data_IF_119683993715
#
_entry.id   IF_119683993715
#
_cell.length_a   1.000
_cell.length_b   1.000
_cell.length_c   1.000
_cell.angle_alpha   90.00
_cell.angle_beta   90.00
_cell.angle_gamma   90.00
#
_symmetry.space_group_name_H-M   'P 1'
#
loop_
_entity.id
_entity.type
_entity.pdbx_description
1 polymer ?
#
# COMPACT_ATOMS: atom_id res chain seq x y z
N UNK A 1 25.50 55.59 -49.60
CA UNK A 1 24.77 56.74 -48.86
C UNK A 1 25.16 55.72 -47.46
N UNK A 2 25.38 56.59 -46.48
CA UNK A 2 25.50 56.22 -44.65
C UNK A 2 24.23 56.83 -44.34
N UNK A 3 23.18 55.74 -44.41
CA UNK A 3 22.36 56.57 -43.32
C UNK A 3 23.14 56.46 -41.77
N UNK A 4 22.65 57.39 -40.75
CA UNK A 4 23.11 57.97 -40.33
C UNK A 4 22.19 57.95 -39.26
N UNK A 5 21.46 57.13 -38.57
CA UNK A 5 20.69 57.52 -37.57
C UNK A 5 20.83 58.56 -36.73
N UNK A 6 19.78 59.16 -36.39
CA UNK A 6 20.19 60.53 -34.81
C UNK A 6 20.14 59.67 -33.41
N UNK A 7 21.49 59.99 -32.81
CA UNK A 7 22.02 59.43 -31.58
C UNK A 7 20.59 59.17 -30.65
N UNK A 8 19.58 60.37 -30.74
CA UNK A 8 18.83 60.27 -29.54
C UNK A 8 17.66 59.11 -29.24
N UNK A 9 18.05 58.03 -30.81
CA UNK A 9 16.68 56.77 -31.07
C UNK A 9 17.46 55.43 -30.47
N UNK A 10 18.83 55.91 -30.28
CA UNK A 10 19.20 54.58 -29.72
C UNK A 10 18.93 53.22 -28.15
N UNK A 11 18.53 55.21 -27.58
CA UNK A 11 18.11 54.60 -26.22
C UNK A 11 16.53 53.76 -25.70
N UNK A 12 15.87 54.39 -26.79
CA UNK A 12 14.52 53.78 -26.63
C UNK A 12 14.30 52.60 -27.54
N UNK A 13 14.78 52.44 -28.40
CA UNK A 13 15.10 50.92 -28.95
C UNK A 13 16.07 49.81 -28.37
N UNK A 14 17.20 49.86 -27.93
CA UNK A 14 17.71 49.22 -26.70
C UNK A 14 16.77 48.85 -25.71
N UNK A 15 16.05 49.73 -24.94
CA UNK A 15 15.19 49.51 -23.86
C UNK A 15 14.12 48.54 -24.51
N UNK A 16 13.14 48.33 -25.75
CA UNK A 16 12.36 47.89 -26.14
C UNK A 16 13.00 46.54 -26.10
N UNK A 17 13.85 46.31 -26.89
CA UNK A 17 15.02 45.37 -27.40
C UNK A 17 15.35 44.19 -26.02
N UNK A 18 15.80 45.15 -25.12
CA UNK A 18 16.04 43.91 -23.54
C UNK A 18 14.11 43.77 -23.04
N UNK A 19 13.48 44.79 -23.04
CA UNK A 19 11.80 43.86 -22.37
C UNK A 19 11.40 42.94 -22.70
N UNK A 20 11.67 43.17 -24.66
CA UNK A 20 11.27 41.82 -25.46
C UNK A 20 12.05 40.60 -24.94
N UNK A 21 12.66 40.66 -25.04
CA UNK A 21 13.85 39.25 -24.36
C UNK A 21 13.49 39.02 -23.42
N UNK A 22 13.18 39.58 -22.05
CA UNK A 22 12.96 39.49 -20.71
C UNK A 22 11.58 38.92 -20.74
N UNK A 23 10.64 39.16 -21.79
CA UNK A 23 9.15 38.83 -22.40
C UNK A 23 9.52 37.24 -22.37
N UNK A 24 9.94 37.39 -23.73
CA UNK A 24 10.43 35.97 -24.75
C UNK A 24 11.32 34.80 -23.48
N UNK A 25 12.12 35.67 -22.67
CA UNK A 25 12.76 34.56 -21.97
C UNK A 25 11.86 34.40 -20.71
N UNK A 26 10.97 35.35 -20.21
CA UNK A 26 9.75 34.53 -19.26
C UNK A 26 8.98 33.45 -19.73
N UNK A 27 8.44 34.10 -20.78
CA UNK A 27 8.03 33.18 -21.81
C UNK A 27 8.13 31.91 -22.37
N UNK A 28 9.35 31.62 -22.21
CA UNK A 28 10.25 30.52 -22.91
C UNK A 28 10.20 29.72 -21.30
N UNK A 29 10.55 30.37 -20.24
CA UNK A 29 11.12 29.92 -19.29
C UNK A 29 9.75 28.70 -18.16
N UNK A 30 8.65 29.61 -18.76
CA UNK A 30 7.02 29.10 -18.16
C UNK A 30 6.68 28.40 -19.25
N UNK A 31 7.21 28.09 -20.42
CA UNK A 31 6.73 27.16 -21.20
C UNK A 31 7.55 25.28 -20.91
N UNK A 32 8.80 26.00 -20.31
CA UNK A 32 9.70 24.56 -19.88
C UNK A 32 9.74 24.32 -18.57
N UNK A 33 8.76 24.99 -17.72
CA UNK A 33 8.13 24.23 -16.33
C UNK A 33 7.84 22.77 -16.63
N UNK A 34 9.03 21.73 -17.36
CA UNK A 34 7.75 20.28 -17.48
C UNK A 34 7.71 19.48 -16.32
N UNK A 35 6.73 19.27 -15.82
CA UNK A 35 6.06 18.59 -14.96
C UNK A 35 6.92 17.08 -14.89
N UNK A 36 7.36 16.95 -13.79
CA UNK A 36 8.00 15.58 -13.34
C UNK A 36 6.90 14.68 -14.09
N UNK A 37 7.14 13.81 -15.05
CA UNK A 37 6.09 12.58 -15.77
C UNK A 37 6.40 11.62 -15.58
N UNK A 38 5.86 10.85 -14.43
CA UNK A 38 6.43 9.45 -14.13
C UNK A 38 5.64 8.34 -15.13
N UNK A 39 6.59 7.89 -16.30
CA UNK A 39 6.09 6.71 -16.80
C UNK A 39 6.51 5.18 -16.23
N UNK A 40 7.01 5.31 -15.26
CA UNK A 40 7.16 3.68 -14.85
C UNK A 40 6.35 3.41 -13.28
N UNK A 41 5.89 2.12 -13.79
CA UNK A 41 4.69 1.46 -12.79
C UNK A 41 5.20 1.69 -11.85
N UNK A 42 6.15 1.87 -10.88
CA UNK A 42 6.92 2.06 -9.85
C UNK A 42 7.29 3.34 -9.45
N UNK A 43 7.15 3.99 -8.42
CA UNK A 43 7.68 5.33 -7.79
C UNK A 43 8.39 5.07 -6.24
N UNK A 44 9.61 5.42 -6.18
CA UNK A 44 10.37 5.63 -4.84
C UNK A 44 9.87 6.71 -3.97
N UNK A 45 9.59 6.49 -2.88
CA UNK A 45 10.01 7.20 -1.79
C UNK A 45 10.23 6.94 -0.25
N UNK A 46 10.78 7.66 0.33
CA UNK A 46 11.99 7.22 1.58
C UNK A 46 12.47 5.29 1.73
N UNK A 47 13.07 5.04 0.54
CA UNK A 47 13.20 3.55 0.38
C UNK A 47 12.03 2.77 0.41
N UNK A 48 11.14 2.96 0.10
CA UNK A 48 9.95 2.09 -0.20
C UNK A 48 9.44 2.12 -1.91
N UNK A 49 8.99 1.32 -2.49
CA UNK A 49 8.80 1.26 -4.00
C UNK A 49 6.98 1.33 -3.83
N UNK A 50 6.31 1.97 -4.48
CA UNK A 50 4.73 2.09 -4.44
C UNK A 50 4.11 2.07 -5.75
N UNK A 51 3.94 0.75 -6.04
CA UNK A 51 3.05 0.54 -7.42
C UNK A 51 2.24 1.76 -8.13
N UNK A 52 2.01 1.90 -8.88
CA UNK A 52 1.09 3.22 -9.73
C UNK A 52 0.82 2.31 -10.60
N UNK A 53 -0.53 2.88 -11.04
CA UNK A 53 -1.39 2.16 -12.79
C UNK A 53 -0.72 2.26 -13.62
N UNK A 54 -0.32 1.60 -14.69
CA UNK A 54 0.47 1.72 -15.82
C UNK A 54 -0.41 3.15 -16.89
N UNK A 55 0.05 4.47 -16.41
CA UNK A 55 -0.40 5.71 -17.22
C UNK A 55 0.58 6.68 -16.81
N UNK A 56 0.51 7.67 -17.53
CA UNK A 56 1.52 8.78 -17.16
C UNK A 56 1.10 9.39 -15.58
N UNK A 57 1.90 9.70 -15.21
CA UNK A 57 1.52 10.51 -13.55
C UNK A 57 2.49 11.75 -13.53
N UNK A 58 1.66 13.28 -13.02
CA UNK A 58 2.13 13.95 -12.71
C UNK A 58 2.82 14.02 -11.22
N UNK A 59 4.09 14.45 -10.67
CA UNK A 59 4.36 15.01 -9.71
C UNK A 59 3.80 16.01 -9.42
N UNK A 60 2.53 16.34 -8.66
CA UNK A 60 1.63 17.22 -8.27
C UNK A 60 2.26 18.07 -6.86
N UNK A 61 2.37 17.04 -6.38
CA UNK A 61 2.70 17.78 -4.48
C UNK A 61 4.05 17.19 -3.80
N UNK A 62 5.10 17.65 -3.51
CA UNK A 62 5.52 16.60 -2.44
C UNK A 62 6.00 17.39 -0.90
N UNK A 63 5.67 17.28 0.17
CA UNK A 63 6.32 17.75 1.47
C UNK A 63 6.76 16.56 1.97
N UNK A 64 7.54 17.31 3.29
CA UNK A 64 8.45 16.41 4.15
C UNK A 64 8.04 17.33 5.54
N UNK A 65 7.89 16.64 6.50
CA UNK A 65 7.71 17.68 8.13
C UNK A 65 7.50 17.04 9.09
N UNK A 66 7.68 17.10 10.16
CA UNK A 66 7.62 16.63 11.69
C UNK A 66 5.95 16.48 11.78
N UNK A 67 5.36 15.27 11.97
CA UNK A 67 3.73 14.92 12.34
C UNK A 67 4.12 14.81 13.91
N UNK A 68 3.24 15.46 14.73
CA UNK A 68 2.68 14.83 15.84
C UNK A 68 1.70 13.83 16.13
N UNK A 69 2.39 12.72 16.14
CA UNK A 69 1.92 11.29 16.22
C UNK A 69 1.73 11.15 18.10
N UNK A 70 0.70 10.14 18.01
CA UNK A 70 0.32 10.23 19.38
C UNK A 70 1.48 8.59 20.22
N UNK A 71 2.24 8.45 19.34
CA UNK A 71 3.35 7.76 19.69
C UNK A 71 4.68 8.33 20.23
N UNK A 72 4.94 10.52 19.32
CA UNK A 72 5.84 11.07 19.78
C UNK A 72 5.74 11.52 17.76
N UNK A 73 6.48 12.36 18.09
CA UNK A 73 6.99 12.81 17.00
C UNK A 73 7.91 11.94 15.61
N UNK A 74 6.93 12.53 14.34
CA UNK A 74 7.71 11.76 13.32
C UNK A 74 8.44 12.54 12.38
N UNK A 75 9.41 12.58 11.23
CA UNK A 75 9.45 12.54 10.02
C UNK A 75 8.72 12.03 9.45
N UNK A 76 7.72 12.70 8.40
CA UNK A 76 6.68 12.34 7.25
C UNK A 76 6.94 12.50 6.36
N UNK A 77 7.64 11.66 5.00
CA UNK A 77 7.36 12.20 3.72
C UNK A 77 6.16 11.81 2.83
N UNK A 78 6.02 13.08 2.34
CA UNK A 78 4.45 13.04 1.51
C UNK A 78 4.95 13.19 0.12
N UNK A 79 3.96 12.26 -0.97
CA UNK A 79 4.19 12.79 -2.39
C UNK A 79 2.86 12.40 -3.05
N UNK A 80 1.97 13.86 -3.89
CA UNK A 80 0.96 13.38 -4.06
C UNK A 80 1.46 13.00 -5.66
N UNK A 81 0.74 12.06 -6.35
CA UNK A 81 0.15 12.41 -8.28
C UNK A 81 -0.77 12.32 -8.70
N UNK A 82 -0.99 13.33 -9.52
CA UNK A 82 -1.97 13.12 -10.20
C UNK A 82 -1.98 12.73 -12.10
N UNK A 83 -3.36 12.04 -12.47
CA UNK A 83 -3.35 11.38 -13.57
C UNK A 83 -4.03 12.47 -14.33
N UNK A 84 -4.01 12.79 -15.35
CA UNK A 84 -4.53 13.38 -16.23
C UNK A 84 -4.68 13.57 -17.91
N UNK A 85 -6.35 13.69 -17.83
CA UNK A 85 -7.25 13.68 -19.15
C UNK A 85 -7.72 14.64 -19.58
N UNK A 86 -7.14 15.56 -20.31
CA UNK A 86 -7.95 16.32 -21.31
C UNK A 86 -7.88 17.77 -20.01
N UNK A 87 -7.11 17.96 -19.56
CA UNK A 87 -6.37 18.48 -18.03
C UNK A 87 -8.14 17.96 -17.11
N UNK A 88 -8.43 17.63 -16.85
CA UNK A 88 -9.45 16.59 -15.69
C UNK A 88 -8.17 15.89 -15.32
N UNK A 89 -8.22 16.27 -13.78
CA UNK A 89 -7.50 15.33 -12.97
C UNK A 89 -8.87 14.18 -12.69
N UNK A 90 -8.18 13.15 -13.16
CA UNK A 90 -9.22 11.52 -13.49
C UNK A 90 -9.00 10.36 -12.00
N UNK A 91 -7.78 10.97 -12.05
CA UNK A 91 -6.90 9.80 -10.76
C UNK A 91 -6.08 10.60 -9.76
N UNK A 92 -5.66 10.16 -8.97
CA UNK A 92 -4.67 10.65 -7.92
C UNK A 92 -3.91 9.48 -7.42
N UNK A 93 -2.53 9.51 -6.87
CA UNK A 93 -2.18 8.57 -5.47
C UNK A 93 -1.32 9.65 -4.70
N UNK A 94 -1.68 9.51 -3.69
CA UNK A 94 -1.47 10.06 -2.27
C UNK A 94 -0.37 8.99 -1.14
N UNK A 95 0.59 9.50 -1.06
CA UNK A 95 1.97 8.42 -0.75
C UNK A 95 2.54 9.55 0.56
N UNK A 96 2.42 8.27 2.03
CA UNK A 96 3.00 8.94 3.25
C UNK A 96 3.67 7.98 3.69
N UNK A 97 4.97 7.97 3.76
CA UNK A 97 6.17 7.23 4.89
C UNK A 97 6.78 8.24 5.59
N UNK A 98 7.37 7.19 6.67
CA UNK A 98 8.23 7.74 7.49
C UNK A 98 9.74 8.30 6.96
N UNK A 99 10.41 9.22 6.88
CA UNK A 99 11.71 9.64 6.26
C UNK A 99 12.50 8.92 7.43
N UNK A 100 12.22 8.68 8.68
CA UNK A 100 13.39 7.99 9.27
C UNK A 100 12.92 6.68 10.36
N UNK A 101 13.39 5.90 10.91
CA UNK A 101 12.56 4.70 11.28
C UNK A 101 11.87 5.34 12.50
N UNK A 102 10.92 4.92 12.91
CA UNK A 102 10.07 4.92 14.23
C UNK A 102 10.55 4.08 15.86
N UNK A 103 10.70 4.37 16.96
CA UNK A 103 10.98 3.56 17.76
C UNK A 103 9.69 2.99 18.44
N UNK A 104 8.25 3.90 18.45
CA UNK A 104 7.20 3.42 19.14
C UNK A 104 6.32 3.32 18.32
N UNK A 105 6.61 2.31 17.04
CA UNK A 105 5.87 1.97 15.92
C UNK A 105 4.59 3.21 15.62
N UNK A 106 3.94 3.00 14.24
CA UNK A 106 3.09 3.74 13.88
C UNK A 106 1.76 3.10 13.43
N UNK A 107 1.01 1.81 14.25
CA UNK A 107 -0.59 1.89 14.78
C UNK A 107 -1.01 1.54 13.59
N UNK A 108 -2.60 1.53 13.52
CA UNK A 108 -3.21 1.41 12.40
C UNK A 108 -4.05 2.78 12.27
N UNK A 109 -4.52 2.80 10.78
CA UNK A 109 -5.53 3.99 10.39
C UNK A 109 -6.55 4.17 11.16
N UNK A 110 -7.11 4.98 11.41
CA UNK A 110 -8.73 5.32 11.77
C UNK A 110 -9.55 4.57 10.48
N UNK A 111 -9.31 4.75 9.57
CA UNK A 111 -9.61 4.56 8.56
C UNK A 111 -10.61 3.31 8.30
N UNK A 112 -9.42 2.80 8.40
CA UNK A 112 -9.77 0.97 8.56
C UNK A 112 -10.61 0.10 9.66
N UNK A 113 -10.80 1.04 10.61
CA UNK A 113 -12.37 1.17 11.60
C UNK A 113 -13.13 1.97 11.19
N UNK A 114 -13.41 2.90 10.78
CA UNK A 114 -14.43 3.87 10.37
C UNK A 114 -15.24 3.12 9.60
N UNK A 115 -16.36 2.77 10.29
CA UNK A 115 -17.94 1.87 9.47
C UNK A 115 -18.38 2.94 8.43
N UNK A 116 -18.46 4.17 8.13
CA UNK A 116 -18.92 5.05 7.40
C UNK A 116 -18.31 5.26 6.09
N UNK A 117 -17.21 4.33 5.94
CA UNK A 117 -16.57 3.46 4.79
C UNK A 117 -17.40 2.31 4.25
N UNK A 118 -17.26 2.31 2.84
CA UNK A 118 -17.82 1.21 2.33
C UNK A 118 -17.81 -0.24 2.63
N UNK A 119 -15.79 0.00 2.80
CA UNK A 119 -15.37 -1.52 3.15
C UNK A 119 -14.19 -0.89 4.37
N UNK A 120 -13.91 -1.75 5.12
CA UNK A 120 -12.81 -1.42 5.84
C UNK A 120 -11.98 -2.84 6.44
N UNK A 121 -10.84 -3.31 6.46
CA UNK A 121 -10.43 -4.29 6.70
C UNK A 121 -9.20 -4.53 7.25
N UNK A 122 -9.33 -4.89 8.65
CA UNK A 122 -7.56 -5.30 8.84
C UNK A 122 -7.11 -6.85 8.65
N UNK A 123 -6.10 -7.04 8.34
CA UNK A 123 -5.41 -8.38 7.58
C UNK A 123 -4.06 -8.83 8.53
N UNK A 124 -3.61 -7.69 8.91
CA UNK A 124 -2.76 -8.38 9.71
C UNK A 124 -2.20 -6.93 10.94
N UNK A 125 -2.58 -7.48 12.10
CA UNK A 125 -2.55 -7.03 13.45
C UNK A 125 -1.77 -7.53 14.18
N UNK A 126 -0.57 -8.15 14.23
CA UNK A 126 0.15 -8.71 15.38
C UNK A 126 1.71 -8.01 15.70
N UNK A 127 2.28 -7.97 16.57
CA UNK A 127 3.85 -7.90 16.79
C UNK A 127 4.35 -6.11 16.40
N UNK A 128 3.58 -5.15 16.49
CA UNK A 128 3.72 -3.78 15.44
C UNK A 128 3.75 -4.16 13.71
N UNK A 129 3.55 -5.27 13.15
CA UNK A 129 3.03 -5.09 11.76
C UNK A 129 1.63 -4.98 12.13
N UNK A 130 1.24 -3.99 11.03
CA UNK A 130 0.08 -3.91 10.68
C UNK A 130 -0.03 -3.64 9.42
N UNK A 131 -1.07 -4.51 8.58
CA UNK A 131 -1.83 -4.81 7.09
C UNK A 131 -3.11 -4.13 7.13
N UNK A 132 -3.84 -3.22 6.68
CA UNK A 132 -5.15 -2.62 6.29
C UNK A 132 -5.49 -2.08 5.38
N UNK A 133 -6.99 -2.11 4.78
CA UNK A 133 -7.39 -1.32 3.55
C UNK A 133 -8.75 -1.00 3.78
N UNK A 134 -9.24 0.21 3.12
CA UNK A 134 -10.29 0.68 3.08
C UNK A 134 -10.98 0.92 1.84
N UNK A 135 -11.96 1.39 1.52
CA UNK A 135 -12.67 1.66 0.03
C UNK A 135 -13.82 2.44 0.81
N UNK A 136 -13.70 3.76 0.39
CA UNK A 136 -14.41 4.65 0.97
C UNK A 136 -14.71 6.04 -0.19
N UNK A 137 -15.41 7.20 0.34
CA UNK A 137 -15.11 8.71 -0.23
C UNK A 137 -14.13 9.23 0.04
N UNK A 138 -13.60 10.42 -0.61
CA UNK A 138 -12.74 11.13 -0.09
C UNK A 138 -13.76 11.74 0.85
N UNK A 139 -12.91 12.43 2.37
CA UNK A 139 -13.08 13.29 3.16
C UNK A 139 -12.12 14.64 2.70
N UNK A 140 -12.29 15.44 1.83
CA UNK A 140 -11.77 16.76 1.85
C UNK A 140 -11.27 17.40 2.62
N UNK A 141 -12.10 17.29 3.91
CA UNK A 141 -10.95 17.42 5.54
C UNK A 141 -10.07 16.68 5.95
N UNK A 142 -9.73 15.91 5.39
CA UNK A 142 -8.23 14.90 6.13
C UNK A 142 -7.19 15.36 4.68
N UNK A 143 -6.94 16.34 4.87
CA UNK A 143 -5.97 17.17 3.87
C UNK A 143 -4.40 16.18 4.08
N UNK A 144 -3.75 16.05 3.59
CA UNK A 144 -2.35 15.13 3.72
C UNK A 144 -1.22 16.67 3.33
N UNK A 145 -0.37 16.59 3.54
CA UNK A 145 0.74 17.01 3.80
C UNK A 145 1.34 17.93 2.55
N UNK A 146 1.26 16.85 1.54
CA UNK A 146 1.23 17.34 0.03
C UNK A 146 0.32 17.81 -0.59
N UNK A 147 -0.83 18.06 -0.37
CA UNK A 147 -2.54 18.27 -1.01
C UNK A 147 -2.05 19.83 -1.17
N UNK A 148 -2.13 20.24 -0.19
CA UNK A 148 -2.07 21.78 -0.99
C UNK A 148 -1.33 22.70 -1.67
N UNK A 149 -0.08 21.80 -1.64
CA UNK A 149 1.07 22.25 -2.89
C UNK A 149 0.23 21.84 -3.92
N UNK A 150 -0.52 20.28 -4.20
CA UNK A 150 -1.18 20.32 -5.44
C UNK A 150 -2.11 20.96 -5.72
N UNK A 151 -2.87 21.13 -5.12
CA UNK A 151 -4.13 21.95 -5.31
C UNK A 151 -3.32 23.37 -5.97
N UNK A 152 -2.74 23.66 -5.52
CA UNK A 152 -1.92 25.47 -5.91
C UNK A 152 -1.19 25.38 -7.34
N UNK A 153 -0.75 23.91 -7.28
CA UNK A 153 -0.39 23.60 -8.74
C UNK A 153 -1.13 23.37 -9.97
N UNK A 154 -2.57 22.60 -9.10
CA UNK A 154 -4.18 22.36 -10.32
C UNK A 154 -4.29 23.65 -10.63
N UNK A 155 -4.44 24.34 -9.51
CA UNK A 155 -5.21 25.61 -10.05
C UNK A 155 -4.12 26.74 -10.67
N UNK A 156 -2.75 26.62 -10.65
CA UNK A 156 -1.58 27.50 -11.78
C UNK A 156 -1.84 27.31 -12.81
N UNK A 157 -2.81 25.66 -13.66
CA UNK A 157 -2.21 24.82 -14.37
C UNK A 157 -3.83 25.02 -15.05
N UNK A 158 -4.65 25.63 -14.57
CA UNK A 158 -5.97 25.48 -14.35
C UNK A 158 -6.58 24.12 -15.12
N UNK A 159 -5.93 22.69 -13.99
CA UNK A 159 -6.85 21.23 -14.39
C UNK A 159 -8.35 21.62 -12.91
N UNK A 160 -9.06 20.95 -13.88
CA UNK A 160 -10.29 20.55 -13.05
C UNK A 160 -10.36 19.14 -12.13
N UNK A 161 -10.93 19.76 -10.96
CA UNK A 161 -11.05 18.40 -10.08
C UNK A 161 -12.23 18.15 -10.31
N UNK A 162 -12.83 16.83 -10.16
CA UNK A 162 -14.08 15.80 -9.71
C UNK A 162 -14.25 16.34 -8.15
N UNK A 163 -15.50 16.64 -8.47
CA UNK A 163 -16.79 17.07 -7.32
C UNK A 163 -16.53 15.25 -5.79
N UNK A 164 -16.41 14.57 -6.45
CA UNK A 164 -16.23 13.40 -6.07
C UNK A 164 -15.13 12.60 -6.14
N UNK A 165 -14.40 12.23 -5.20
CA UNK A 165 -13.82 11.15 -5.19
C UNK A 165 -13.86 9.67 -4.50
N UNK A 166 -13.69 8.37 -5.38
CA UNK A 166 -13.67 7.75 -4.36
C UNK A 166 -12.07 7.27 -4.42
N UNK A 167 -12.01 6.39 -3.05
CA UNK A 167 -9.98 6.48 -2.40
C UNK A 167 -10.72 4.34 -1.88
N UNK A 168 -9.52 4.38 -2.83
CA UNK A 168 -9.01 2.70 -1.82
C UNK A 168 -7.35 3.45 -0.96
N UNK A 169 -7.42 2.90 -0.11
CA UNK A 169 -6.71 3.20 1.09
C UNK A 169 -5.79 1.95 1.71
N UNK A 170 -4.52 2.01 1.28
CA UNK A 170 -3.25 0.88 2.08
C UNK A 170 -2.62 1.63 2.82
N UNK A 171 -2.97 0.50 3.79
CA UNK A 171 -1.69 1.04 4.93
C UNK A 171 -0.98 -0.08 5.99
N UNK A 172 0.31 0.00 5.66
CA UNK A 172 1.32 -0.54 6.02
C UNK A 172 2.02 -0.30 7.06
N UNK A 173 2.42 -1.06 8.15
CA UNK A 173 3.25 -0.89 9.26
C UNK A 173 4.05 -1.94 9.41
N UNK A 174 5.40 -1.85 10.02
CA UNK A 174 6.09 -2.72 11.02
C UNK A 174 6.96 -1.95 11.92
N UNK A 175 7.69 -2.19 13.21
CA UNK A 175 8.12 -1.60 14.20
C UNK A 175 8.31 -0.33 13.43
N UNK A 176 9.17 -0.43 12.68
CA UNK A 176 10.15 0.92 12.34
C UNK A 176 9.77 1.68 10.94
N UNK A 177 9.11 1.26 10.08
CA UNK A 177 8.13 1.84 9.27
C UNK A 177 6.95 2.06 8.91
N UNK A 178 6.56 2.78 7.74
CA UNK A 178 4.97 2.76 7.69
C UNK A 178 5.08 3.39 5.89
N UNK A 179 4.01 2.83 5.56
CA UNK A 179 3.43 3.26 4.13
C UNK A 179 2.15 3.50 4.15
N UNK A 180 1.45 4.32 3.93
CA UNK A 180 -0.16 4.55 3.75
C UNK A 180 -0.74 5.68 2.35
N UNK A 181 -0.68 4.83 1.16
CA UNK A 181 -1.19 4.84 0.03
C UNK A 181 -2.55 4.70 -0.24
N UNK A 182 -2.95 5.98 -0.78
CA UNK A 182 -4.66 6.52 -1.28
C UNK A 182 -4.30 6.43 -2.71
N UNK A 183 -5.34 5.51 -3.52
CA UNK A 183 -5.43 6.01 -4.25
C UNK A 183 -6.77 6.23 -4.90
N UNK A 184 -7.17 7.78 -5.08
CA UNK A 184 -8.51 8.28 -5.73
C UNK A 184 -8.78 8.22 -7.61
N UNK A 185 -10.06 7.83 -7.45
CA UNK A 185 -10.45 7.85 -8.72
C UNK A 185 -11.53 8.67 -8.89
N UNK A 186 -12.00 9.40 -9.72
CA UNK A 186 -12.80 10.15 -9.48
C UNK A 186 -14.27 8.93 -10.23
N UNK A 187 -15.25 9.39 -10.59
CA UNK A 187 -16.87 8.80 -11.04
C UNK A 187 -16.99 8.69 -12.67
N UNK A 188 -16.10 9.92 -12.73
CA UNK A 188 -15.90 9.62 -14.83
C UNK A 188 -14.61 8.82 -15.41
N UNK A 189 -13.40 8.52 -13.83
CA UNK A 189 -12.76 7.38 -14.95
C UNK A 189 -12.97 6.25 -14.89
N UNK A 190 -14.55 5.85 -14.60
CA UNK A 190 -14.82 4.52 -14.64
C UNK A 190 -15.93 4.53 -15.85
N UNK A 191 -16.30 5.57 -16.38
CA UNK A 191 -17.30 6.02 -17.84
C UNK A 191 -16.45 5.43 -19.25
N UNK A 192 -15.25 6.35 -19.25
CA UNK A 192 -14.56 6.22 -20.58
C UNK A 192 -13.75 4.78 -20.67
N UNK A 193 -13.56 3.95 -20.03
CA UNK A 193 -13.32 2.90 -20.07
C UNK A 193 -14.27 1.46 -20.02
N UNK A 194 -15.40 1.74 -20.37
CA UNK A 194 -16.38 0.78 -20.61
C UNK A 194 -16.86 0.82 -21.88
N UNK A 195 -17.33 -0.37 -22.83
CA UNK A 195 -17.81 -0.70 -23.80
C UNK A 195 -19.66 -1.45 -23.40
N UNK A 196 -19.70 -1.41 -21.76
CA UNK A 196 -20.79 -2.12 -21.26
C UNK A 196 -21.48 -0.80 -20.69
N UNK A 197 -23.07 -1.30 -20.82
CA UNK A 197 -23.93 -0.44 -20.05
C UNK A 197 -24.02 0.27 -19.22
N UNK A 198 -23.81 1.64 -18.70
CA UNK A 198 -23.56 2.25 -17.25
C UNK A 198 -24.78 2.41 -16.74
N UNK A 199 -25.25 2.05 -15.38
CA UNK A 199 -26.30 2.20 -15.14
C UNK A 199 -26.95 3.59 -15.74
N UNK A 200 -27.48 4.54 -15.59
CA UNK A 200 -28.13 5.50 -15.56
C UNK A 200 -28.22 6.82 -13.97
N UNK A 201 -28.65 5.53 -13.23
CA UNK A 201 -28.50 5.60 -11.84
C UNK A 201 -27.49 6.23 -11.35
N UNK A 202 -27.22 7.44 -10.57
CA UNK A 202 -25.84 7.50 -9.80
C UNK A 202 -25.84 6.85 -8.65
N UNK A 203 -26.95 6.33 -8.03
CA UNK A 203 -26.43 5.61 -6.75
C UNK A 203 -25.97 4.26 -6.52
N UNK A 204 -26.87 3.63 -7.95
CA UNK A 204 -26.09 2.14 -8.49
C UNK A 204 -24.95 2.52 -9.28
N UNK A 205 -24.35 3.63 -9.95
CA UNK A 205 -23.64 3.52 -10.65
C UNK A 205 -21.97 3.70 -9.47
N UNK A 206 -22.37 4.30 -8.55
CA UNK A 206 -21.08 4.08 -7.31
C UNK A 206 -20.97 3.10 -6.04
N UNK A 207 -22.29 2.54 -5.81
CA UNK A 207 -22.56 1.19 -5.53
C UNK A 207 -21.29 -0.27 -6.42
N UNK A 208 -21.79 -0.05 -7.63
CA UNK A 208 -21.17 -0.80 -8.63
C UNK A 208 -19.17 -0.54 -8.51
N UNK A 209 -19.25 0.91 -8.76
CA UNK A 209 -17.64 1.54 -8.28
C UNK A 209 -16.96 0.68 -7.29
N UNK A 210 -17.84 1.10 -6.31
CA UNK A 210 -17.26 0.66 -4.89
C UNK A 210 -16.69 -0.61 -4.53
N UNK A 211 -17.95 -1.90 -5.60
CA UNK A 211 -17.65 -3.24 -5.56
C UNK A 211 -16.54 -3.57 -5.92
N UNK A 212 -16.26 -3.00 -7.54
CA UNK A 212 -15.07 -2.95 -8.46
C UNK A 212 -13.25 -2.81 -7.60
N UNK A 213 -13.78 -1.29 -7.05
CA UNK A 213 -12.57 -0.83 -6.04
C UNK A 213 -12.65 -2.26 -4.95
N UNK A 214 -13.43 -2.26 -4.20
CA UNK A 214 -13.21 -3.30 -2.99
C UNK A 214 -12.54 -4.84 -3.77
N UNK A 215 -12.69 -5.60 -5.03
CA UNK A 215 -11.96 -6.33 -5.75
C UNK A 215 -10.61 -5.92 -5.88
N UNK A 216 -10.52 -5.03 -6.60
CA UNK A 216 -9.29 -4.44 -7.05
C UNK A 216 -8.17 -3.98 -5.56
N UNK A 217 -8.69 -3.30 -5.22
CA UNK A 217 -7.97 -3.12 -3.49
C UNK A 217 -6.85 -4.32 -3.15
N UNK A 218 -7.50 -5.71 -3.28
CA UNK A 218 -6.65 -6.86 -3.18
C UNK A 218 -5.41 -7.22 -3.97
N UNK A 219 -5.87 -6.71 -4.71
CA UNK A 219 -4.67 -6.82 -5.72
C UNK A 219 -3.75 -5.72 -5.30
N UNK A 220 -4.15 -4.31 -5.37
CA UNK A 220 -3.42 -3.36 -4.90
C UNK A 220 -2.64 -3.79 -3.51
N UNK A 221 -3.30 -4.00 -2.52
CA UNK A 221 -2.41 -4.22 -1.22
C UNK A 221 -1.39 -5.56 -1.11
N UNK A 222 -1.27 -6.00 -2.18
CA UNK A 222 -0.36 -7.59 -2.66
C UNK A 222 0.63 -6.54 -2.69
N UNK A 223 0.78 -5.83 -3.87
CA UNK A 223 1.80 -5.10 -4.80
C UNK A 223 2.10 -3.77 -3.57
N UNK A 224 1.49 -2.78 -2.73
CA UNK A 224 1.84 -2.43 -1.94
C UNK A 224 2.42 -2.51 -0.73
N UNK A 225 2.12 -4.20 -0.38
CA UNK A 225 3.24 -4.75 0.78
C UNK A 225 4.60 -5.44 0.02
N UNK A 226 4.58 -6.00 -0.93
CA UNK A 226 5.65 -6.09 -1.59
C UNK A 226 6.55 -5.19 -1.89
N UNK A 227 6.18 -3.54 -2.31
CA UNK A 227 6.64 -2.42 -2.65
C UNK A 227 7.62 -1.64 -1.35
N UNK A 228 6.54 -2.08 -0.30
CA UNK A 228 6.86 -2.17 1.06
C UNK A 228 8.35 -2.71 1.92
N UNK A 229 8.61 -3.88 1.30
CA UNK A 229 9.25 -4.88 1.50
C UNK A 229 10.71 -4.52 0.57
N UNK A 230 10.31 -3.91 -0.74
CA UNK A 230 11.68 -3.73 -1.70
C UNK A 230 11.11 -4.70 -2.61
N UNK A 231 10.49 -5.52 -2.98
CA UNK A 231 10.12 -6.66 -3.60
C UNK A 231 9.38 -6.31 -5.16
N UNK A 232 9.00 -5.57 -5.15
CA UNK A 232 8.50 -4.96 -6.84
C UNK A 232 9.42 -5.18 -7.76
N UNK A 233 9.28 -5.94 -8.62
CA UNK A 233 9.51 -5.89 -9.83
C UNK A 233 9.12 -5.23 -10.98
N UNK A 234 9.53 -4.56 -12.04
CA UNK A 234 9.11 -3.79 -13.14
C UNK A 234 7.79 -4.82 -13.88
N UNK A 235 7.71 -5.86 -14.27
CA UNK A 235 7.15 -7.27 -14.55
C UNK A 235 5.65 -7.01 -13.88
N UNK A 236 5.42 -6.85 -12.43
CA UNK A 236 3.68 -6.86 -12.16
C UNK A 236 3.64 -5.21 -11.97
N UNK A 237 3.35 -4.48 -12.87
CA UNK A 237 2.35 -3.22 -12.80
C UNK A 237 1.34 -3.55 -12.24
N UNK A 238 0.82 -2.74 -11.51
CA UNK A 238 -0.65 -2.85 -10.91
C UNK A 238 -1.84 -2.29 -11.72
N UNK A 239 -2.41 -3.13 -11.90
CA UNK A 239 -4.23 -3.04 -13.49
C UNK A 239 -4.52 -1.81 -12.71
N UNK A 240 -5.21 -1.09 -13.80
CA UNK A 240 -6.51 0.37 -13.40
C UNK A 240 -7.57 -0.65 -12.98
N UNK A 241 -7.98 -0.14 -12.03
CA UNK A 241 -9.34 -0.56 -11.26
C UNK A 241 -10.69 -0.70 -12.93
N UNK A 242 -11.11 -1.79 -12.75
CA UNK A 242 -12.18 -1.99 -13.62
C UNK A 242 -13.62 -2.56 -12.97
N UNK A 243 -14.54 -2.21 -13.94
CA UNK A 243 -15.48 -2.49 -13.65
C UNK A 243 -16.37 -3.52 -13.58
N UNK A 244 -15.44 -4.79 -14.93
CA UNK A 244 -15.82 -5.88 -15.39
C UNK A 244 -15.31 -7.14 -13.98
N UNK A 245 -16.18 -7.57 -13.64
CA UNK A 245 -15.89 -8.25 -12.53
C UNK A 245 -14.92 -9.52 -13.48
N UNK A 246 -15.23 -10.17 -13.93
CA UNK A 246 -14.36 -11.06 -15.25
C UNK A 246 -13.21 -10.78 -15.99
N UNK A 247 -12.92 -9.37 -15.98
CA UNK A 247 -11.84 -8.53 -16.40
C UNK A 247 -10.74 -8.24 -15.32
N UNK A 248 -10.69 -8.59 -14.19
CA UNK A 248 -9.75 -8.71 -12.88
C UNK A 248 -8.67 -10.04 -13.97
N UNK A 249 -7.69 -9.80 -13.95
CA UNK A 249 -6.41 -10.91 -14.27
C UNK A 249 -6.71 -11.68 -12.96
N UNK A 250 -6.50 -12.93 -13.64
CA UNK A 250 -6.26 -13.68 -12.03
C UNK A 250 -5.47 -13.01 -11.27
N UNK A 251 -5.96 -12.62 -10.07
CA UNK A 251 -5.29 -12.09 -9.20
C UNK A 251 -3.56 -11.79 -9.45
N UNK A 252 -2.90 -10.55 -9.52
CA UNK A 252 -1.64 -10.75 -9.87
C UNK A 252 -1.17 -11.17 -8.76
N UNK A 253 -1.61 -11.54 -7.37
CA UNK A 253 -1.53 -12.45 -6.37
C UNK A 253 -0.74 -14.14 -7.32
N UNK A 254 -1.78 -14.53 -7.51
CA UNK A 254 -2.42 -15.79 -8.38
C UNK A 254 -1.49 -15.83 -9.55
N UNK A 255 -1.27 -14.84 -10.42
CA UNK A 255 0.05 -14.76 -11.53
C UNK A 255 1.37 -14.84 -11.25
N UNK A 256 1.82 -14.23 -9.68
CA UNK A 256 2.88 -14.06 -9.15
C UNK A 256 3.03 -15.32 -8.83
N UNK A 257 2.42 -16.11 -7.88
CA UNK A 257 2.62 -17.09 -7.49
C UNK A 257 2.56 -18.43 -8.54
N UNK A 258 1.92 -18.48 -9.16
CA UNK A 258 2.02 -19.22 -10.77
C UNK A 258 3.28 -18.95 -11.30
N UNK A 259 3.79 -17.75 -11.02
CA UNK A 259 5.06 -17.72 -11.71
C UNK A 259 6.36 -18.45 -10.94
N UNK A 260 5.87 -18.11 -9.55
CA UNK A 260 7.01 -18.70 -8.27
C UNK A 260 6.92 -20.35 -8.69
N UNK A 261 5.45 -20.71 -8.98
CA UNK A 261 5.68 -22.45 -9.11
C UNK A 261 6.01 -22.70 -10.76
N UNK A 262 5.74 -22.11 -11.62
CA UNK A 262 6.75 -22.51 -12.75
C UNK A 262 8.15 -22.24 -12.14
N UNK A 263 9.14 -21.39 -11.42
CA UNK A 263 10.29 -21.20 -11.19
C UNK A 263 10.72 -22.40 -10.54
N UNK A 264 9.72 -23.08 -9.44
CA UNK A 264 9.99 -24.40 -8.49
C UNK A 264 10.06 -25.41 -9.20
N UNK A 265 8.76 -26.04 -10.25
CA UNK A 265 8.92 -26.92 -11.09
C UNK A 265 10.22 -26.71 -12.50
N UNK A 266 10.47 -25.68 -12.63
CA UNK A 266 11.91 -25.95 -13.75
C UNK A 266 12.86 -25.55 -12.93
N UNK A 267 12.86 -25.62 -11.80
CA UNK A 267 14.35 -26.29 -10.49
C UNK A 267 13.94 -27.37 -10.49
N UNK A 268 13.02 -27.97 -10.80
CA UNK A 268 13.07 -29.71 -10.36
C UNK A 268 12.45 -30.07 -8.69
N UNK A 269 12.14 -28.83 -7.99
CA UNK A 269 11.26 -29.19 -6.63
C UNK A 269 10.13 -29.78 -6.89
N UNK A 270 9.59 -29.27 -7.93
CA UNK A 270 7.98 -30.32 -8.02
C UNK A 270 7.97 -30.73 -9.13
N UNK A 271 7.36 -32.23 -8.97
CA UNK A 271 6.76 -32.96 -10.08
C UNK A 271 5.83 -31.95 -10.73
N UNK A 272 5.66 -32.84 -11.96
CA UNK A 272 4.71 -32.23 -12.48
C UNK A 272 3.04 -32.67 -12.26
N UNK A 273 2.86 -33.78 -11.70
CA UNK A 273 1.87 -33.86 -10.61
C UNK A 273 1.30 -32.61 -9.61
N UNK A 274 2.39 -32.72 -8.57
CA UNK A 274 2.70 -31.52 -7.96
C UNK A 274 2.24 -30.29 -8.42
N UNK A 275 3.14 -29.63 -9.66
CA UNK A 275 2.57 -28.65 -10.27
C UNK A 275 1.07 -28.42 -10.55
N UNK A 276 0.56 -29.15 -11.03
CA UNK A 276 -0.74 -29.38 -11.87
C UNK A 276 -2.02 -29.17 -10.33
N UNK A 277 -1.52 -29.89 -9.31
CA UNK A 277 -2.37 -29.40 -8.12
C UNK A 277 -2.37 -28.60 -6.91
N UNK A 278 -1.12 -27.71 -7.46
CA UNK A 278 -0.53 -26.84 -7.05
C UNK A 278 -1.33 -25.57 -7.75
N UNK A 279 -1.44 -25.64 -8.89
CA UNK A 279 -1.67 -24.98 -9.82
C UNK A 279 -3.45 -24.50 -9.92
N UNK A 280 -4.27 -25.68 -9.28
CA UNK A 280 -5.52 -25.97 -9.58
C UNK A 280 -5.99 -25.41 -8.24
N UNK A 281 -5.40 -25.75 -7.38
CA UNK A 281 -5.37 -24.96 -5.66
C UNK A 281 -5.72 -23.36 -5.51
N UNK A 282 -4.24 -22.91 -6.70
CA UNK A 282 -4.33 -21.38 -6.95
C UNK A 282 -5.34 -20.90 -7.27
N UNK A 283 -5.56 -21.49 -8.59
CA UNK A 283 -6.80 -20.89 -9.23
C UNK A 283 -7.82 -21.11 -8.36
N UNK A 284 -8.36 -22.16 -7.87
CA UNK A 284 -9.23 -22.38 -6.86
C UNK A 284 -9.40 -21.10 -5.45
N UNK A 285 -8.21 -20.86 -5.05
CA UNK A 285 -8.27 -20.31 -3.89
C UNK A 285 -8.41 -18.73 -4.34
N UNK A 286 -8.90 -18.52 -5.27
CA UNK A 286 -9.43 -17.36 -5.86
C UNK A 286 -11.19 -17.05 -5.40
N UNK A 287 -12.11 -18.33 -5.61
CA UNK A 287 -12.85 -18.33 -5.23
C UNK A 287 -13.40 -17.70 -3.74
N UNK A 288 -13.69 -16.61 -3.40
CA UNK A 288 -13.39 -16.20 -2.51
C UNK A 288 -14.29 -16.86 -1.35
N UNK A 289 -13.98 -17.26 -0.40
CA UNK A 289 -14.08 -18.41 0.87
C UNK A 289 -14.65 -17.30 1.68
N UNK A 290 -15.95 -16.83 1.21
CA UNK A 290 -16.82 -15.65 2.04
C UNK A 290 -17.38 -16.38 3.51
N UNK A 291 -17.36 -17.70 3.84
CA UNK A 291 -17.83 -18.31 5.01
C UNK A 291 -16.77 -18.89 5.73
N UNK A 292 -15.29 -19.03 5.60
CA UNK A 292 -14.66 -19.64 6.35
C UNK A 292 -13.99 -19.06 7.60
N UNK A 293 -15.21 -18.37 8.35
CA UNK A 293 -14.47 -18.04 9.82
C UNK A 293 -13.60 -19.57 10.26
N UNK A 294 -12.52 -19.57 9.70
CA UNK A 294 -11.36 -20.18 10.61
C UNK A 294 -11.64 -19.86 12.37
N UNK A 295 -12.10 -20.47 12.96
CA UNK A 295 -11.93 -20.66 14.27
C UNK A 295 -10.62 -20.30 14.83
N UNK A 296 -10.29 -18.75 14.97
CA UNK A 296 -9.05 -18.30 15.61
C UNK A 296 -8.59 -19.53 16.46
N UNK A 297 -9.16 -19.84 17.42
CA UNK A 297 -8.69 -20.64 18.40
C UNK A 297 -8.63 -22.08 17.96
N UNK A 298 -9.35 -22.65 17.11
CA UNK A 298 -9.27 -24.17 16.63
C UNK A 298 -7.68 -24.06 15.65
N UNK A 299 -7.44 -23.17 14.96
CA UNK A 299 -6.06 -23.06 14.32
C UNK A 299 -4.79 -23.20 15.08
N UNK A 300 -5.09 -21.82 16.39
CA UNK A 300 -4.01 -21.77 17.64
C UNK A 300 -3.80 -23.25 18.02
N UNK A 301 -5.31 -23.92 18.71
CA UNK A 301 -4.99 -24.93 19.14
C UNK A 301 -4.71 -26.56 18.31
N UNK A 302 -4.60 -26.55 17.47
CA UNK A 302 -4.14 -27.16 16.44
C UNK A 302 -2.33 -26.77 16.03
N UNK A 303 -2.26 -25.92 16.06
CA UNK A 303 -0.53 -25.69 16.01
C UNK A 303 0.35 -25.59 17.18
N UNK A 304 -0.26 -24.94 18.62
CA UNK A 304 0.22 -25.81 19.66
C UNK A 304 0.56 -26.99 19.85
N UNK A 305 -0.59 -27.91 19.79
CA UNK A 305 -0.09 -29.15 19.55
C UNK A 305 0.35 -29.88 18.71
N UNK A 306 0.55 -29.36 17.95
CA UNK A 306 1.39 -29.75 16.67
C UNK A 306 2.85 -29.76 17.09
N UNK A 307 3.20 -28.64 17.54
CA UNK A 307 4.75 -27.86 18.25
C UNK A 307 4.57 -28.66 19.44
N UNK A 308 4.11 -29.49 20.24
CA UNK A 308 3.88 -29.78 21.53
C UNK A 308 4.23 -31.27 21.40
N UNK A 309 3.92 -31.50 20.58
CA UNK A 309 4.22 -33.47 19.72
C UNK A 309 5.49 -33.45 19.33
N UNK A 310 5.88 -32.09 18.14
CA UNK A 310 7.06 -32.36 17.92
C UNK A 310 8.23 -31.71 18.73
N UNK A 311 7.78 -31.65 19.77
CA UNK A 311 9.08 -30.71 20.66
C UNK A 311 9.09 -31.76 21.92
N UNK A 312 8.04 -32.42 22.06
CA UNK A 312 7.97 -34.13 22.99
C UNK A 312 8.62 -35.16 22.56
N UNK A 313 8.60 -35.35 21.55
CA UNK A 313 9.51 -36.52 20.62
C UNK A 313 10.67 -36.31 19.91
N UNK A 314 11.23 -34.94 19.90
CA UNK A 314 12.52 -34.54 19.77
C UNK A 314 13.42 -35.02 21.15
N UNK A 315 12.72 -34.30 22.03
CA UNK A 315 13.13 -33.91 23.60
C UNK A 315 13.14 -36.03 23.97
N UNK A 316 12.34 -36.69 24.13
CA UNK A 316 12.36 -38.01 24.17
C UNK A 316 13.45 -39.06 23.63
N UNK A 317 13.62 -38.89 22.48
CA UNK A 317 14.84 -39.59 21.64
C UNK A 317 16.24 -38.77 21.99
N UNK A 318 16.28 -37.50 22.47
CA UNK A 318 17.51 -36.39 23.08
C UNK A 318 17.78 -37.52 24.13
N UNK A 319 16.82 -37.57 25.65
CA UNK A 319 16.97 -38.15 26.54
C UNK A 319 17.17 -39.69 26.31
N UNK A 320 16.41 -40.29 25.16
CA UNK A 320 17.08 -41.58 25.56
C UNK A 320 18.03 -42.39 24.67
N UNK A 321 19.00 -41.26 24.02
CA UNK A 321 20.04 -41.35 23.72
C UNK A 321 21.73 -41.27 24.91
N UNK A 322 21.09 -40.19 25.96
CA UNK A 322 22.00 -40.20 27.23
C UNK A 322 21.28 -41.21 28.54
N UNK A 323 20.12 -41.43 28.50
CA UNK A 323 19.50 -42.09 29.34
C UNK A 323 19.79 -43.85 29.36
N UNK A 324 19.91 -44.53 28.07
CA UNK A 324 19.34 -45.69 27.03
C UNK A 324 18.23 -46.08 27.75
N UNK A 325 17.20 -44.99 28.22
CA UNK A 325 16.06 -46.24 29.12
C UNK A 325 14.55 -45.28 28.66
N UNK A 326 14.27 -45.82 27.98
CA UNK A 326 13.67 -45.71 27.05
C UNK A 326 11.87 -44.77 27.91
N UNK A 327 11.72 -45.81 28.80
CA UNK A 327 10.55 -45.10 30.14
C UNK A 327 10.87 -43.81 30.68
N UNK A 328 12.27 -43.41 31.55
CA UNK A 328 12.76 -42.18 31.94
C UNK A 328 13.00 -41.38 30.73
N UNK A 329 13.23 -41.72 29.53
CA UNK A 329 12.91 -40.71 28.76
C UNK A 329 12.08 -39.92 28.42
N UNK A 330 10.76 -40.94 28.29
CA UNK A 330 9.25 -40.67 28.05
C UNK A 330 8.92 -39.92 29.00
N UNK A 331 9.61 -40.30 30.31
CA UNK A 331 8.58 -39.53 31.94
C UNK A 331 8.92 -37.92 31.38
N UNK A 332 10.51 -37.71 31.60
CA UNK A 332 11.13 -36.70 31.14
C UNK A 332 10.55 -35.73 30.21
N UNK A 333 10.31 -36.15 29.00
CA UNK A 333 9.75 -35.70 27.95
C UNK A 333 7.78 -35.23 28.11
N UNK A 334 7.76 -36.01 28.83
CA UNK A 334 5.94 -35.51 29.16
C UNK A 334 6.11 -34.56 30.15
N UNK A 335 6.96 -34.61 31.12
CA UNK A 335 7.01 -34.24 32.08
C UNK A 335 7.54 -32.52 31.43
N UNK A 336 8.50 -32.46 30.69
CA UNK A 336 8.57 -30.82 30.04
C UNK A 336 7.58 -30.34 29.29
N UNK A 337 6.73 -31.29 28.28
CA UNK A 337 6.37 -31.12 27.52
C UNK A 337 4.87 -30.16 28.03
N UNK A 338 4.61 -30.83 29.67
CA UNK A 338 3.59 -30.04 30.17
C UNK A 338 3.94 -28.88 30.84
N UNK A 339 5.24 -29.08 31.54
CA UNK A 339 5.36 -27.73 32.49
C UNK A 339 6.05 -26.53 31.55
N UNK A 340 6.66 -26.75 30.70
CA UNK A 340 6.87 -25.57 29.77
C UNK A 340 5.95 -24.78 28.86
N UNK A 341 4.98 -25.21 28.17
CA UNK A 341 4.09 -24.58 28.49
C UNK A 341 3.13 -23.73 29.23
N UNK A 342 3.18 -23.80 30.59
CA UNK A 342 2.24 -23.45 31.48
C UNK A 342 3.15 -21.92 32.23
N UNK A 343 4.84 -22.76 31.95
CA UNK A 343 5.74 -21.71 32.35
C UNK A 343 6.30 -20.72 31.43
N UNK A 344 5.98 -21.20 30.21
CA UNK A 344 5.89 -19.84 29.27
C UNK A 344 4.55 -18.95 29.20
N UNK A 345 3.40 -19.45 29.50
CA UNK A 345 2.75 -18.50 29.56
C UNK A 345 2.29 -17.75 30.76
N UNK A 346 3.04 -18.44 32.18
CA UNK A 346 3.13 -17.40 33.35
C UNK A 346 4.25 -16.43 33.16
N UNK A 347 5.33 -16.50 32.49
CA UNK A 347 6.34 -16.00 31.89
C UNK A 347 5.92 -14.83 31.01
N UNK A 348 4.76 -15.22 29.94
CA UNK A 348 4.14 -14.22 29.21
C UNK A 348 3.35 -12.98 29.60
N UNK A 349 2.10 -13.97 30.93
CA UNK A 349 1.74 -13.30 31.75
C UNK A 349 2.82 -12.26 32.57
N UNK A 350 3.64 -12.62 33.39
CA UNK A 350 4.35 -12.07 34.36
C UNK A 350 4.77 -10.84 33.85
N UNK A 351 5.32 -10.73 32.06
CA UNK A 351 5.99 -9.88 31.64
C UNK A 351 4.86 -9.01 31.11
N UNK A 352 3.66 -9.52 30.43
CA UNK A 352 2.73 -8.43 30.61
C UNK A 352 1.66 -7.40 31.51
N UNK A 353 2.05 -7.70 32.75
CA UNK A 353 1.80 -6.95 34.34
C UNK A 353 2.36 -6.32 34.45
N UNK A 354 3.89 -7.04 34.58
CA UNK A 354 5.32 -6.30 35.25
C UNK A 354 6.16 -5.82 34.57
N UNK A 355 6.18 -6.29 33.30
CA UNK A 355 7.22 -5.61 32.09
C UNK A 355 7.11 -4.65 31.83
N UNK A 356 8.13 -3.76 31.15
CA UNK A 356 8.08 -2.25 29.93
C UNK A 356 6.68 -3.44 29.17
N UNK A 357 5.21 -2.38 29.36
CA UNK A 357 4.02 -2.54 28.55
C UNK A 357 4.67 -2.40 27.22
N UNK A 358 4.96 -3.98 26.28
CA UNK A 358 5.42 -3.95 24.79
C UNK A 358 3.40 -2.99 24.89
N UNK A 359 3.25 -1.77 24.20
CA UNK A 359 1.85 -1.25 24.37
C UNK A 359 0.90 -2.33 23.52
N UNK A 360 0.55 -2.94 23.85
CA UNK A 360 -0.15 -4.24 23.22
C UNK A 360 -1.20 -3.53 21.67
N UNK A 361 -1.41 -2.30 22.06
CA UNK A 361 -2.34 -1.65 20.97
C UNK A 361 -1.89 -0.33 21.63
N UNK A 362 -0.42 -0.11 19.89
CA UNK A 362 -0.60 1.23 19.54
C UNK A 362 -1.50 1.88 19.23
N UNK A 363 -1.37 3.43 19.39
CA UNK A 363 -2.78 4.22 19.23
C UNK A 363 -2.64 4.38 17.62
N UNK A 364 -4.06 4.47 17.10
CA UNK A 364 -4.71 4.66 15.89
C UNK A 364 -4.14 6.02 14.97
N UNK A 365 -2.93 6.04 14.55
CA UNK A 365 -2.11 6.63 14.20
C UNK A 365 -2.92 7.25 12.53
N UNK A 366 -3.42 8.29 12.38
CA UNK A 366 -3.53 8.99 11.34
C UNK A 366 -2.69 10.38 10.78
N UNK A 367 -2.57 9.69 9.31
CA UNK A 367 -1.50 11.16 8.65
C UNK A 367 -2.48 12.47 8.47
N UNK A 368 -3.94 12.53 8.32
CA UNK A 368 -4.80 13.46 8.36
C UNK A 368 -5.05 14.14 8.91
N UNK A 369 -4.19 14.74 10.26
CA UNK A 369 -4.82 15.36 11.37
C UNK A 369 -3.84 16.46 11.50
#
# INVERSE_FOLDING_TARGET
MQLTLPINLRKPLFIILVVLLVVVLLITYRLDSQFEVIKTPIIELSNKQIPIPPRPWIIAGAAHGEQKLATGPAMVESKLLFNLKNQHVEAFVLIHTNAAPAVNGWGISKDCKNSKYYFGAVYEQQNHNYKCAFVGKLDQKQVALAWPFATALAAEQHWQFPDKWLVVGIRLADRLDVLDVRYGFSTEFFKDNQEHTIPKDEDIHIKVVLQALVNWQNTALYLVDRGFRKQLDNELPLPLPTLDPHSLPLSTVVLSRMQQLHSLRDNGWLTAAEFAEQSELLKNSIQTQSDLTVDIWRLGAIKTAGHTVQSTVWMWGVNYLFLGNAYLSGSLALTKGFISPIRYYLEETAWNLWGPRRNPKLPMIDFSN
#
